data_IF_373943379204
#
_entry.id   IF_373943379204
#
_cell.length_a   1.000
_cell.length_b   1.000
_cell.length_c   1.000
_cell.angle_alpha   90.00
_cell.angle_beta   90.00
_cell.angle_gamma   90.00
#
_symmetry.space_group_name_H-M   'P 1'
#
loop_
_entity.id
_entity.type
_entity.pdbx_description
1 polymer ?
#
# COMPACT_ATOMS: atom_id res chain seq x y z
N UNK A 1 27.98 -19.93 -28.61
CA UNK A 1 27.09 -20.61 -28.28
C UNK A 1 25.94 -19.68 -28.06
N UNK A 2 25.36 -19.13 -27.17
CA UNK A 2 24.90 -17.90 -26.85
C UNK A 2 24.42 -16.92 -27.63
N UNK A 3 24.92 -16.56 -28.60
CA UNK A 3 24.99 -15.71 -30.13
C UNK A 3 23.80 -16.52 -30.92
N UNK A 4 24.73 -17.52 -31.24
CA UNK A 4 23.91 -18.31 -32.07
C UNK A 4 22.30 -18.75 -31.57
N UNK A 5 21.99 -18.93 -30.01
CA UNK A 5 21.01 -19.11 -29.73
C UNK A 5 19.95 -18.34 -29.77
N UNK A 6 20.21 -16.65 -29.62
CA UNK A 6 19.73 -15.37 -29.51
C UNK A 6 19.12 -14.93 -31.38
N UNK A 7 20.08 -15.52 -32.03
CA UNK A 7 19.95 -15.67 -33.70
C UNK A 7 18.60 -16.45 -34.21
N UNK A 8 18.47 -17.55 -33.27
CA UNK A 8 17.35 -18.72 -34.09
C UNK A 8 16.29 -18.10 -33.48
N UNK A 9 16.49 -17.89 -32.22
CA UNK A 9 14.95 -17.35 -31.47
C UNK A 9 14.39 -15.88 -32.55
N UNK A 10 15.29 -15.30 -32.44
CA UNK A 10 15.02 -13.81 -33.52
C UNK A 10 14.61 -13.83 -34.34
N UNK A 11 15.04 -15.04 -35.29
CA UNK A 11 14.33 -15.43 -36.50
C UNK A 11 13.11 -16.27 -36.75
N UNK A 12 13.21 -16.73 -35.43
CA UNK A 12 11.50 -17.25 -35.49
C UNK A 12 10.79 -16.66 -34.67
N UNK A 13 10.92 -15.55 -33.80
CA UNK A 13 10.21 -14.57 -33.22
C UNK A 13 9.63 -13.73 -34.63
N UNK A 14 10.79 -13.09 -35.65
CA UNK A 14 10.45 -13.02 -36.57
C UNK A 14 9.09 -13.10 -37.48
N UNK A 15 9.13 -14.31 -37.75
CA UNK A 15 8.39 -15.04 -38.39
C UNK A 15 6.84 -14.99 -37.88
N UNK A 16 6.66 -14.52 -36.61
CA UNK A 16 5.68 -14.18 -36.13
C UNK A 16 5.13 -12.94 -35.61
N UNK A 17 6.01 -12.15 -36.35
CA UNK A 17 5.55 -10.51 -35.81
C UNK A 17 6.44 -9.69 -34.72
N UNK A 18 6.68 -10.81 -33.83
CA UNK A 18 7.28 -10.40 -32.79
C UNK A 18 8.59 -9.79 -32.46
N UNK A 19 8.99 -9.25 -31.67
CA UNK A 19 10.96 -9.00 -31.50
C UNK A 19 11.22 -9.49 -29.50
N UNK A 20 12.28 -9.64 -29.58
CA UNK A 20 13.21 -10.13 -28.74
C UNK A 20 13.13 -8.52 -27.77
N UNK A 21 12.85 -8.50 -26.52
CA UNK A 21 13.28 -7.09 -26.00
C UNK A 21 14.41 -7.17 -25.15
N UNK A 22 15.36 -5.79 -25.30
CA UNK A 22 16.43 -5.53 -25.33
C UNK A 22 16.55 -5.50 -23.55
N UNK A 23 15.43 -5.14 -22.89
CA UNK A 23 15.31 -4.97 -21.44
C UNK A 23 15.20 -6.62 -20.66
N UNK A 24 14.25 -7.28 -21.44
CA UNK A 24 14.43 -8.40 -21.02
C UNK A 24 15.07 -10.03 -21.28
N UNK A 25 15.99 -9.34 -22.33
CA UNK A 25 16.95 -10.32 -22.79
C UNK A 25 18.38 -10.27 -22.62
N UNK A 26 19.14 -10.59 -21.41
CA UNK A 26 20.19 -10.66 -20.89
C UNK A 26 21.08 -11.81 -21.55
N UNK A 27 22.36 -11.78 -21.18
CA UNK A 27 22.98 -12.82 -20.95
C UNK A 27 24.14 -12.12 -19.57
N UNK A 28 24.07 -13.50 -18.87
CA UNK A 28 24.40 -13.51 -17.21
C UNK A 28 25.34 -14.76 -16.70
N UNK A 29 26.38 -14.59 -16.70
CA UNK A 29 27.80 -15.77 -16.56
C UNK A 29 27.47 -15.89 -14.89
N UNK A 30 27.01 -14.91 -14.13
CA UNK A 30 26.46 -15.47 -12.85
C UNK A 30 25.41 -15.13 -12.32
N UNK A 31 24.56 -16.92 -13.08
CA UNK A 31 23.27 -17.13 -12.79
C UNK A 31 22.53 -17.14 -11.51
N UNK A 32 23.15 -17.00 -10.55
CA UNK A 32 23.01 -17.18 -9.20
C UNK A 32 22.38 -16.05 -8.65
N UNK A 33 23.53 -14.79 -9.03
CA UNK A 33 23.26 -13.24 -8.65
C UNK A 33 21.91 -12.87 -9.65
N UNK A 34 22.16 -13.07 -10.58
CA UNK A 34 20.92 -12.36 -11.84
C UNK A 34 20.11 -12.91 -11.80
N UNK A 35 19.39 -14.61 -10.96
CA UNK A 35 18.49 -15.05 -10.87
C UNK A 35 17.62 -14.44 -9.79
N UNK A 36 18.15 -13.93 -8.55
CA UNK A 36 17.81 -12.53 -7.40
C UNK A 36 17.61 -11.85 -8.16
N UNK A 37 15.97 -10.96 -7.86
CA UNK A 37 15.54 -9.67 -7.86
C UNK A 37 16.78 -9.34 -7.13
N UNK A 38 17.25 -7.48 -7.86
CA UNK A 38 17.86 -7.01 -7.07
C UNK A 38 17.74 -6.16 -5.74
N UNK A 39 16.42 -5.98 -5.70
CA UNK A 39 15.75 -5.22 -4.63
C UNK A 39 15.97 -6.14 -3.10
N UNK A 40 15.54 -7.26 -3.58
CA UNK A 40 15.61 -8.41 -2.48
C UNK A 40 17.08 -8.83 -2.25
N UNK A 41 18.05 -8.84 -2.63
CA UNK A 41 19.17 -9.05 -2.35
C UNK A 41 20.16 -7.98 -1.80
N UNK A 42 19.78 -6.81 -2.09
CA UNK A 42 19.89 -5.43 -1.20
C UNK A 42 19.46 -5.59 -0.40
N UNK A 43 17.94 -5.76 -0.31
CA UNK A 43 17.30 -5.80 1.42
C UNK A 43 18.22 -6.84 2.13
N UNK A 44 18.00 -8.10 2.13
CA UNK A 44 18.60 -9.03 2.30
C UNK A 44 20.03 -8.90 3.05
N UNK A 45 20.86 -8.22 2.29
CA UNK A 45 22.17 -7.66 2.31
C UNK A 45 22.35 -6.55 3.62
N UNK A 46 21.00 -5.58 3.88
CA UNK A 46 21.44 -4.56 4.46
C UNK A 46 20.39 -4.62 5.59
N UNK A 47 19.36 -5.47 5.81
CA UNK A 47 18.40 -5.89 6.98
C UNK A 47 18.79 -6.88 8.12
N UNK A 48 18.57 -6.22 9.29
CA UNK A 48 19.18 -7.02 10.57
C UNK A 48 17.39 -7.77 11.17
N UNK A 49 17.31 -8.84 11.70
CA UNK A 49 15.91 -9.04 12.24
C UNK A 49 15.61 -8.27 13.54
N UNK A 50 16.77 -7.66 14.22
CA UNK A 50 16.53 -7.42 15.72
C UNK A 50 17.19 -5.77 15.58
N UNK A 51 16.68 -5.27 14.77
CA UNK A 51 16.30 -3.79 14.62
C UNK A 51 15.66 -3.24 15.63
N UNK A 52 15.50 -1.75 16.09
CA UNK A 52 14.81 -1.21 17.15
C UNK A 52 13.27 -0.67 15.91
N UNK A 53 12.36 -0.38 16.35
CA UNK A 53 11.08 0.05 15.56
C UNK A 53 11.63 1.17 14.67
N UNK A 54 12.40 2.37 15.23
CA UNK A 54 12.72 3.19 14.28
C UNK A 54 14.05 2.76 13.44
N UNK A 55 15.23 2.20 13.71
CA UNK A 55 15.90 1.69 12.68
C UNK A 55 15.46 0.97 11.19
N UNK A 56 14.16 0.03 11.90
CA UNK A 56 13.34 -0.35 11.09
C UNK A 56 12.65 0.17 10.08
N UNK A 57 12.12 1.33 10.88
CA UNK A 57 11.50 2.15 9.68
C UNK A 57 12.29 3.26 8.63
N UNK A 58 13.70 3.97 9.52
CA UNK A 58 14.71 4.43 8.31
C UNK A 58 15.10 3.48 7.38
N UNK A 59 15.66 2.07 7.77
CA UNK A 59 15.95 1.11 6.79
C UNK A 59 15.16 0.91 5.71
N UNK A 60 13.53 0.62 6.01
CA UNK A 60 12.65 0.70 5.03
C UNK A 60 12.97 2.27 4.28
N UNK A 61 12.96 3.13 4.33
CA UNK A 61 12.87 4.55 3.84
C UNK A 61 13.85 4.55 3.25
N UNK A 62 15.06 4.42 3.41
CA UNK A 62 16.57 4.56 2.90
C UNK A 62 16.05 3.44 1.68
N UNK A 63 16.04 2.06 2.05
CA UNK A 63 15.89 0.95 1.10
C UNK A 63 14.85 1.77 0.13
N UNK A 64 13.76 2.38 0.11
CA UNK A 64 12.66 2.98 -0.86
C UNK A 64 13.32 3.87 -1.59
N UNK A 65 14.19 4.74 -0.91
CA UNK A 65 14.75 6.17 -1.88
C UNK A 65 15.23 5.32 -3.52
N UNK A 66 16.03 4.46 -3.17
CA UNK A 66 16.62 3.47 -4.10
C UNK A 66 15.90 2.39 -4.74
N UNK A 67 14.67 2.14 -3.85
CA UNK A 67 13.88 0.74 -4.73
C UNK A 67 11.95 1.31 -4.80
N UNK A 68 11.81 2.14 -5.17
CA UNK A 68 10.69 2.91 -5.30
C UNK A 68 9.56 1.63 -6.05
N UNK A 69 8.32 1.34 -5.17
CA UNK A 69 7.44 0.69 -5.04
C UNK A 69 7.71 -1.03 -5.13
N UNK A 70 8.94 -1.19 -4.66
CA UNK A 70 9.65 -2.79 -4.42
C UNK A 70 8.21 -3.40 -3.47
N UNK A 71 8.11 -4.37 -4.16
CA UNK A 71 7.16 -6.08 -2.95
C UNK A 71 8.01 -5.75 -1.42
N UNK A 72 9.19 -5.86 -1.59
CA UNK A 72 9.92 -5.79 -0.58
C UNK A 72 9.63 -5.12 0.66
N UNK A 73 8.84 -3.72 0.27
CA UNK A 73 8.59 -2.56 1.16
C UNK A 73 7.04 -2.86 1.74
N UNK A 74 6.72 -3.47 0.78
CA UNK A 74 5.44 -3.89 1.23
C UNK A 74 5.40 -4.82 2.41
N UNK A 75 5.92 -6.32 2.37
CA UNK A 75 6.17 -6.74 3.12
C UNK A 75 6.78 -6.78 4.15
N UNK A 76 7.99 -5.65 4.14
CA UNK A 76 8.67 -5.29 5.27
C UNK A 76 7.69 -4.27 6.08
N UNK A 77 6.73 -3.08 6.07
CA UNK A 77 5.74 -2.62 6.19
C UNK A 77 5.03 -3.47 7.08
N UNK A 78 4.73 -4.13 6.12
CA UNK A 78 3.66 -5.30 6.75
C UNK A 78 4.31 -6.11 8.04
N UNK A 79 5.32 -6.85 8.24
CA UNK A 79 5.99 -7.32 9.01
C UNK A 79 6.21 -6.52 10.07
N UNK A 80 6.76 -4.98 10.14
CA UNK A 80 6.94 -4.23 11.50
C UNK A 80 5.65 -3.66 11.83
N UNK A 81 4.73 -3.51 10.92
CA UNK A 81 3.12 -3.24 11.28
C UNK A 81 2.72 -4.83 12.56
N UNK A 82 3.08 -6.24 11.86
CA UNK A 82 2.20 -7.43 12.58
C UNK A 82 3.35 -7.22 13.79
N UNK A 83 4.57 -6.82 14.14
CA UNK A 83 5.59 -6.97 14.77
C UNK A 83 4.59 -6.09 16.42
N UNK A 84 4.44 -4.91 15.91
CA UNK A 84 4.14 -3.99 16.69
C UNK A 84 2.58 -3.37 17.17
N UNK A 85 1.57 -4.50 16.15
CA UNK A 85 0.27 -4.68 16.72
C UNK A 85 0.05 -4.64 17.97
N UNK A 86 0.71 -5.86 18.88
CA UNK A 86 -0.06 -5.57 20.38
C UNK A 86 0.81 -5.03 21.33
N UNK A 87 1.35 -4.20 21.05
CA UNK A 87 2.31 -3.33 21.77
C UNK A 87 1.78 -2.39 22.39
N UNK A 88 1.76 -1.54 23.62
CA UNK A 88 1.18 -0.54 24.27
C UNK A 88 1.80 0.62 24.05
N UNK A 89 1.90 1.64 24.58
CA UNK A 89 2.06 3.42 24.59
C UNK A 89 3.53 3.40 25.04
N UNK A 90 3.91 2.71 26.25
CA UNK A 90 5.23 2.48 26.87
C UNK A 90 6.36 1.66 26.38
N UNK A 91 6.06 1.09 25.02
CA UNK A 91 6.77 0.42 23.88
C UNK A 91 7.19 1.30 23.18
N UNK A 92 6.84 2.47 22.64
CA UNK A 92 7.04 3.66 22.12
C UNK A 92 7.86 5.19 22.87
N UNK A 93 9.40 4.10 23.04
CA UNK A 93 10.38 5.27 24.21
C UNK A 93 10.50 7.09 23.02
N UNK A 94 10.27 6.70 21.86
CA UNK A 94 10.03 8.04 20.80
C UNK A 94 8.76 8.59 20.76
N UNK A 95 9.33 10.46 20.37
CA UNK A 95 7.79 10.59 19.88
C UNK A 95 6.61 10.32 19.06
N UNK A 96 5.87 10.20 18.67
CA UNK A 96 4.87 9.94 17.89
C UNK A 96 4.51 9.94 16.27
N UNK A 97 4.81 12.04 16.31
CA UNK A 97 5.06 12.58 15.32
C UNK A 97 6.28 12.22 14.57
N UNK A 98 7.00 11.66 15.16
CA UNK A 98 8.06 11.02 14.19
C UNK A 98 7.96 9.93 13.66
N UNK A 99 7.41 8.75 14.36
CA UNK A 99 6.99 7.74 13.36
C UNK A 99 5.93 8.44 12.38
N UNK A 100 5.07 8.78 12.77
CA UNK A 100 4.01 9.56 11.27
C UNK A 100 4.98 10.34 10.38
N UNK A 101 5.46 10.88 10.95
CA UNK A 101 6.52 10.96 9.73
C UNK A 101 7.25 10.48 8.95
N UNK A 102 7.84 9.69 9.18
CA UNK A 102 8.39 9.04 8.57
C UNK A 102 7.96 7.81 7.73
N UNK A 103 6.46 7.41 8.43
CA UNK A 103 5.48 6.75 7.54
C UNK A 103 4.70 7.00 6.46
N UNK A 104 4.49 8.36 6.49
CA UNK A 104 4.23 9.45 5.74
C UNK A 104 5.08 9.44 4.19
N UNK A 105 6.27 9.52 4.90
CA UNK A 105 7.35 10.02 4.09
C UNK A 105 7.46 8.26 2.90
N UNK A 106 7.21 7.13 3.66
CA UNK A 106 7.44 5.78 2.69
C UNK A 106 6.48 5.68 1.85
N UNK A 107 4.67 6.11 2.39
CA UNK A 107 3.59 5.93 1.77
C UNK A 107 3.67 6.66 0.80
N UNK A 108 4.74 8.18 0.87
CA UNK A 108 4.69 8.87 -0.61
C UNK A 108 5.46 8.32 -1.93
N UNK A 109 6.39 7.98 -1.40
CA UNK A 109 7.23 7.18 -2.42
C UNK A 109 7.03 5.98 -3.33
N UNK A 110 6.07 5.49 -1.99
CA UNK A 110 5.61 3.72 -2.93
C UNK A 110 4.31 3.51 -2.03
N UNK A 111 2.97 4.66 -3.10
CA UNK A 111 1.66 3.84 -2.87
C UNK A 111 1.23 2.95 -3.05
N UNK A 112 1.80 1.83 -3.56
CA UNK A 112 1.80 -0.17 -3.42
C UNK A 112 1.64 -0.24 -1.81
N UNK A 113 2.65 0.33 -0.56
CA UNK A 113 3.09 0.23 0.19
C UNK A 113 1.77 0.90 1.39
N UNK A 114 0.84 1.77 0.63
CA UNK A 114 0.20 1.98 1.29
C UNK A 114 -0.66 1.43 2.79
N UNK A 115 -1.70 0.43 2.94
CA UNK A 115 -2.05 -0.36 3.17
C UNK A 115 -1.49 -0.43 4.75
N UNK A 116 0.12 -1.20 4.44
CA UNK A 116 1.01 -0.95 5.86
C UNK A 116 1.02 0.54 6.32
N UNK A 117 1.36 1.43 5.40
CA UNK A 117 1.26 2.70 6.19
C UNK A 117 0.38 3.24 6.88
N UNK A 118 -1.23 3.01 6.32
CA UNK A 118 -2.33 3.64 7.02
C UNK A 118 -2.08 3.08 8.33
N UNK A 119 -2.33 1.28 8.17
CA UNK A 119 -2.09 0.48 9.14
C UNK A 119 -1.57 0.77 10.38
N UNK A 120 -0.15 1.13 10.40
CA UNK A 120 1.08 1.73 11.03
C UNK A 120 0.45 3.16 11.74
N UNK A 121 0.04 3.93 11.02
CA UNK A 121 -0.66 5.43 11.10
C UNK A 121 -1.63 4.95 12.01
N UNK A 122 -2.77 4.49 11.89
CA UNK A 122 -4.18 4.20 12.68
C UNK A 122 -3.48 3.70 14.78
N UNK A 123 -2.74 3.28 14.37
CA UNK A 123 -1.94 2.61 15.22
C UNK A 123 -1.12 3.45 16.47
N UNK A 124 -0.26 4.33 15.43
CA UNK A 124 0.33 5.60 16.32
C UNK A 124 -0.75 6.84 16.56
N UNK A 125 -1.79 7.07 15.84
CA UNK A 125 -2.61 7.81 16.15
C UNK A 125 -3.61 7.56 17.06
N UNK A 126 -3.76 6.02 17.63
CA UNK A 126 -5.00 5.86 18.32
C UNK A 126 -3.88 5.76 20.01
N UNK A 127 -2.57 6.34 20.22
CA UNK A 127 -1.67 6.73 21.49
C UNK A 127 -2.14 7.73 22.10
N UNK A 128 -2.10 9.15 20.92
CA UNK A 128 -2.20 10.38 20.60
C UNK A 128 -3.83 10.99 21.68
N UNK A 129 -3.48 11.73 21.84
CA UNK A 129 -4.60 12.39 22.31
C UNK A 129 -6.16 13.08 21.03
N UNK A 130 -7.70 13.68 21.24
CA UNK A 130 -8.22 13.91 20.39
C UNK A 130 -7.21 14.85 19.83
N UNK A 131 -6.82 16.23 19.84
CA UNK A 131 -6.30 17.23 19.61
C UNK A 131 -4.86 16.63 18.79
N UNK A 132 -4.06 16.39 19.61
CA UNK A 132 -2.58 15.92 18.64
C UNK A 132 -3.26 15.11 17.55
N UNK A 133 -4.54 14.05 17.81
CA UNK A 133 -4.93 13.38 16.41
C UNK A 133 -5.81 14.06 15.71
N UNK A 134 -6.01 14.72 15.52
CA UNK A 134 -6.76 15.81 14.64
C UNK A 134 -5.90 16.52 13.36
N UNK A 135 -4.63 17.16 14.91
CA UNK A 135 -3.49 17.94 14.42
C UNK A 135 -3.04 17.23 13.26
N UNK A 136 -2.57 15.71 13.38
CA UNK A 136 -1.69 14.79 12.70
C UNK A 136 -2.37 14.55 11.23
N UNK A 137 -3.69 14.23 11.80
CA UNK A 137 -4.44 13.97 10.66
C UNK A 137 -4.78 14.92 9.68
N UNK A 138 -4.93 16.00 9.95
CA UNK A 138 -4.82 17.10 9.13
C UNK A 138 -3.10 17.29 8.16
N UNK A 139 -2.39 17.09 8.85
CA UNK A 139 -0.68 17.13 8.36
C UNK A 139 -0.42 15.87 7.66
N UNK A 140 -1.34 14.81 7.71
CA UNK A 140 -0.68 13.40 6.94
C UNK A 140 -1.82 14.08 5.71
N UNK A 141 -2.86 14.38 5.98
CA UNK A 141 -3.93 14.50 4.65
C UNK A 141 -3.41 15.36 3.87
N UNK A 142 -2.63 16.35 4.45
CA UNK A 142 -2.23 17.82 3.76
C UNK A 142 -0.56 17.06 2.82
N UNK A 143 0.09 16.34 3.80
CA UNK A 143 1.34 16.06 2.97
C UNK A 143 0.73 14.73 1.77
N UNK A 144 -0.02 13.99 2.02
CA UNK A 144 -0.55 12.86 0.70
C UNK A 144 -1.47 13.44 0.35
N UNK A 145 -2.23 14.16 -0.09
CA UNK A 145 -3.27 14.85 -0.60
C UNK A 145 -2.70 15.49 -1.77
N UNK A 146 -1.79 15.64 -1.69
CA UNK A 146 -0.98 15.94 -3.00
C UNK A 146 -0.32 15.50 -4.00
N UNK A 147 0.16 14.35 -3.75
CA UNK A 147 -0.14 12.99 -4.33
C UNK A 147 -1.00 12.66 -5.59
N UNK A 148 -0.50 12.87 -6.95
CA UNK A 148 -1.97 12.53 -8.12
C UNK A 148 -1.90 10.92 -7.60
N UNK A 149 -1.91 9.99 -6.90
CA UNK A 149 -2.43 8.88 -6.77
C UNK A 149 -3.94 8.74 -6.32
N UNK A 150 -4.87 8.10 -7.30
CA UNK A 150 -5.81 7.03 -7.32
C UNK A 150 -6.80 7.10 -5.70
N UNK A 151 -7.94 7.11 -6.03
CA UNK A 151 -9.23 6.74 -4.41
C UNK A 151 -9.02 5.47 -4.15
N UNK A 152 -8.08 4.78 -4.63
CA UNK A 152 -6.89 3.91 -3.13
C UNK A 152 -6.93 4.32 -1.95
N UNK A 153 -5.53 5.82 -2.07
CA UNK A 153 -5.09 6.16 -1.04
C UNK A 153 -6.28 6.83 -0.50
N UNK A 154 -7.39 7.49 -1.04
CA UNK A 154 -8.58 7.92 -0.03
C UNK A 154 -9.43 6.98 0.64
N UNK A 155 -9.11 5.77 -0.11
CA UNK A 155 -10.07 4.55 0.57
C UNK A 155 -9.43 4.25 2.13
N UNK A 156 -8.05 4.27 1.72
CA UNK A 156 -6.98 3.98 3.42
C UNK A 156 -7.04 4.99 4.29
N UNK A 157 -7.03 6.51 3.96
CA UNK A 157 -7.27 7.40 4.42
C UNK A 157 -8.45 7.63 5.54
N UNK A 158 -9.57 7.41 4.23
CA UNK A 158 -10.93 7.32 5.07
C UNK A 158 -10.90 5.62 5.85
N UNK A 159 -9.96 4.76 5.95
CA UNK A 159 -9.99 4.05 7.44
C UNK A 159 -9.65 4.34 8.20
N UNK A 160 -8.44 5.12 8.12
CA UNK A 160 -7.61 5.78 9.17
C UNK A 160 -8.82 6.55 9.90
N UNK A 161 -9.42 7.28 9.66
CA UNK A 161 -10.37 8.74 10.12
C UNK A 161 -11.91 8.29 10.48
N UNK A 162 -12.22 7.52 9.71
CA UNK A 162 -13.47 6.64 9.76
C UNK A 162 -14.72 6.44 11.35
N UNK A 163 -13.32 6.05 12.05
CA UNK A 163 -14.08 6.40 13.63
C UNK A 163 -13.30 7.74 14.44
N UNK A 164 -12.90 8.14 14.31
CA UNK A 164 -11.64 9.29 14.99
C UNK A 164 -12.52 10.98 14.49
N UNK A 165 -14.13 10.41 14.26
CA UNK A 165 -15.08 12.14 14.25
C UNK A 165 -14.77 12.70 13.28
N UNK A 166 -13.34 13.12 12.64
CA UNK A 166 -12.79 13.96 11.39
C UNK A 166 -13.84 14.46 10.42
N UNK A 167 -14.20 15.23 10.10
CA UNK A 167 -15.36 15.76 8.74
C UNK A 167 -14.40 15.99 7.62
N UNK A 168 -13.57 14.89 7.24
CA UNK A 168 -12.40 15.34 5.89
C UNK A 168 -13.46 15.07 4.55
N UNK A 169 -13.14 15.66 3.48
CA UNK A 169 -14.33 15.86 2.29
C UNK A 169 -13.01 15.49 1.81
N UNK A 170 -13.13 13.66 1.30
CA UNK A 170 -12.28 13.08 0.27
C UNK A 170 -12.90 13.03 -1.15
N UNK A 171 -11.88 13.46 -1.98
CA UNK A 171 -12.53 13.79 -3.53
C UNK A 171 -13.17 12.26 -4.07
N UNK A 172 -12.53 11.10 -3.90
CA UNK A 172 -12.73 9.81 -4.69
C UNK A 172 -14.80 9.85 -4.75
N UNK A 173 -15.09 9.42 -5.70
CA UNK A 173 -16.86 9.15 -5.70
C UNK A 173 -16.72 7.84 -4.65
N UNK A 174 -16.06 7.07 -4.22
CA UNK A 174 -16.35 6.05 -3.58
C UNK A 174 -16.16 6.32 -1.99
N UNK A 175 -15.50 7.31 -1.53
CA UNK A 175 -15.37 8.12 -0.34
C UNK A 175 -16.53 8.76 0.01
N UNK A 176 -17.29 9.63 -1.30
CA UNK A 176 -18.52 10.29 -0.99
C UNK A 176 -19.55 9.28 -1.00
N UNK A 177 -19.54 8.60 -1.30
CA UNK A 177 -20.90 7.24 -1.06
C UNK A 177 -21.00 6.86 0.67
N UNK A 178 -19.97 7.09 1.25
CA UNK A 178 -20.61 6.87 2.93
C UNK A 178 -21.46 8.24 3.21
N UNK A 179 -21.93 9.09 2.57
CA UNK A 179 -22.88 10.31 3.23
C UNK A 179 -23.96 9.92 2.45
N UNK A 180 -23.98 10.05 0.78
CA UNK A 180 -25.70 10.22 0.08
C UNK A 180 -25.89 8.76 -0.40
N UNK A 181 -27.24 8.66 -0.37
CA UNK A 181 -28.14 7.85 -0.87
C UNK A 181 -28.47 7.45 -2.37
N UNK A 182 -27.83 8.04 -3.32
CA UNK A 182 -27.59 8.40 -4.98
C UNK A 182 -26.08 8.43 -5.35
N UNK A 183 -26.09 6.83 -6.16
CA UNK A 183 -24.60 6.41 -6.37
C UNK A 183 -24.95 6.38 -8.06
N UNK A 184 -23.44 7.06 -8.77
CA UNK A 184 -23.20 6.74 -10.05
C UNK A 184 -21.89 6.62 -10.14
N UNK A 185 -21.57 5.62 -9.68
CA UNK A 185 -20.01 5.23 -9.04
C UNK A 185 -19.39 5.06 -10.94
N UNK A 186 -19.87 4.48 -11.48
CA UNK A 186 -19.29 4.34 -12.50
C UNK A 186 -20.31 4.21 -13.52
N UNK A 187 -19.59 4.72 -14.92
CA UNK A 187 -20.48 4.92 -16.21
C UNK A 187 -21.52 3.80 -16.21
N UNK A 188 -22.91 3.79 -16.12
CA UNK A 188 -23.50 2.68 -16.16
C UNK A 188 -24.51 2.71 -17.67
N UNK A 189 -24.21 3.43 -18.34
CA UNK A 189 -24.95 4.48 -19.69
C UNK A 189 -25.10 3.18 -20.26
N UNK A 190 -24.30 2.22 -20.61
CA UNK A 190 -24.13 0.91 -21.31
C UNK A 190 -25.09 -0.22 -21.07
N UNK A 191 -25.81 -0.24 -19.74
CA UNK A 191 -27.03 -1.22 -18.99
C UNK A 191 -28.34 -0.64 -19.12
N UNK A 192 -28.95 -1.83 -20.00
CA UNK A 192 -30.56 -1.61 -19.71
C UNK A 192 -31.15 -0.84 -19.21
N UNK A 193 -31.65 -0.01 -18.66
CA UNK A 193 -32.38 0.53 -17.49
C UNK A 193 -32.86 -0.10 -16.49
N UNK A 194 -33.12 -1.46 -16.29
CA UNK A 194 -33.59 -1.97 -15.21
C UNK A 194 -33.01 -2.56 -14.18
N UNK A 195 -31.62 -2.43 -14.99
CA UNK A 195 -30.81 -3.26 -14.12
C UNK A 195 -29.64 -1.77 -13.69
N UNK A 196 -29.67 -1.20 -14.70
CA UNK A 196 -29.08 0.55 -13.91
C UNK A 196 -30.07 1.04 -12.70
N UNK A 197 -30.96 0.97 -12.94
CA UNK A 197 -31.64 1.37 -11.71
C UNK A 197 -31.33 0.58 -10.78
N UNK A 198 -31.60 -0.83 -10.37
CA UNK A 198 -31.13 -1.51 -9.56
C UNK A 198 -30.14 -1.41 -8.94
N UNK A 199 -28.55 -1.33 -9.73
CA UNK A 199 -27.43 -0.81 -9.34
C UNK A 199 -27.58 0.30 -8.54
N UNK A 200 -28.35 1.22 -8.91
CA UNK A 200 -28.63 2.90 -8.15
C UNK A 200 -28.79 2.99 -6.64
N UNK A 201 -29.89 1.95 -6.75
CA UNK A 201 -30.77 1.52 -6.05
C UNK A 201 -30.05 0.47 -4.38
N UNK A 202 -29.03 0.40 -5.36
CA UNK A 202 -28.16 -0.90 -4.54
C UNK A 202 -27.20 -0.42 -3.15
N UNK A 203 -27.47 -0.15 -1.59
CA UNK A 203 -26.59 0.15 -0.66
C UNK A 203 -25.14 -0.45 -1.09
N UNK A 204 -24.17 0.18 -1.17
CA UNK A 204 -22.92 -0.61 -1.39
C UNK A 204 -22.27 -0.78 0.46
N UNK A 205 -22.63 -0.10 0.83
CA UNK A 205 -21.95 0.03 2.33
C UNK A 205 -22.99 -0.54 3.26
N UNK A 206 -22.22 -1.55 4.19
CA UNK A 206 -23.06 -2.11 5.39
C UNK A 206 -22.34 -0.97 6.60
N UNK A 207 -23.42 -0.74 6.86
CA UNK A 207 -23.06 0.68 8.04
C UNK A 207 -23.04 -0.61 9.55
N UNK A 208 -23.53 -1.36 9.93
CA UNK A 208 -23.53 -2.40 10.52
C UNK A 208 -22.19 -2.72 10.81
N UNK A 209 -21.35 -2.98 9.61
CA UNK A 209 -20.23 -3.39 9.58
C UNK A 209 -19.17 -2.40 10.06
N UNK A 210 -19.73 -0.78 9.36
CA UNK A 210 -18.67 -0.03 9.91
C UNK A 210 -18.51 0.61 11.09
N UNK A 211 -20.40 0.21 11.67
CA UNK A 211 -20.00 0.85 13.24
C UNK A 211 -19.49 -0.10 13.78
N UNK A 212 -18.96 -1.43 13.93
CA UNK A 212 -18.00 -2.38 14.41
C UNK A 212 -16.67 -2.11 14.14
N UNK A 213 -16.21 -1.69 12.96
CA UNK A 213 -14.67 -1.11 13.16
C UNK A 213 -14.25 -1.09 14.15
N UNK A 214 -12.78 -1.15 14.20
CA UNK A 214 -12.05 -0.66 15.00
C UNK A 214 -11.49 0.38 15.05
N UNK A 215 -10.84 1.79 15.86
CA UNK A 215 -9.72 2.76 15.48
C UNK A 215 -8.50 2.24 14.76
N UNK A 216 -7.74 0.90 15.39
CA UNK A 216 -6.29 0.50 14.92
C UNK A 216 -6.89 -0.33 13.50
N UNK A 217 -6.76 -0.96 12.71
CA UNK A 217 -6.67 -1.03 11.74
C UNK A 217 -5.77 -2.97 11.66
N UNK A 218 -6.97 -4.06 11.31
CA UNK A 218 -6.49 -5.42 11.86
C UNK A 218 -5.70 -5.64 10.87
N UNK A 219 -4.33 -6.21 11.51
CA UNK A 219 -3.77 -6.94 10.56
C UNK A 219 -4.11 -7.88 9.24
N UNK A 220 -5.03 -8.32 9.33
CA UNK A 220 -6.11 -9.40 7.89
C UNK A 220 -5.93 -8.37 7.11
N UNK A 221 -6.89 -7.43 7.45
CA UNK A 221 -7.08 -6.29 6.75
C UNK A 221 -6.08 -5.73 5.91
N UNK A 222 -5.31 -5.48 5.96
CA UNK A 222 -4.01 -5.37 5.31
C UNK A 222 -3.12 -6.44 4.16
N UNK A 223 -3.30 -7.63 4.82
CA UNK A 223 -2.44 -8.75 4.82
C UNK A 223 -3.62 -9.49 3.59
N UNK A 224 -4.73 -9.05 3.38
CA UNK A 224 -5.19 -9.77 1.68
C UNK A 224 -4.51 -10.19 0.60
N UNK A 225 -3.89 -9.23 0.37
CA UNK A 225 -2.91 -8.71 -0.96
C UNK A 225 -1.48 -9.85 -0.75
N UNK A 226 -1.00 -10.52 0.51
CA UNK A 226 -0.18 -11.32 0.82
C UNK A 226 -0.35 -12.91 1.17
N UNK A 227 -1.33 -13.03 0.65
CA UNK A 227 -2.12 -14.42 0.40
C UNK A 227 -1.39 -15.18 -0.69
N UNK A 228 -0.68 -15.17 -1.05
CA UNK A 228 0.24 -15.94 -2.05
C UNK A 228 1.21 -16.72 -1.33
N UNK A 229 0.58 -17.54 -0.13
CA UNK A 229 1.30 -18.81 0.29
C UNK A 229 0.84 -19.32 -0.36
N UNK A 230 1.64 -20.08 -1.91
CA UNK A 230 1.71 -21.48 -1.89
C UNK A 230 1.90 -22.60 -0.67
N UNK A 231 0.24 -22.94 -0.91
CA UNK A 231 0.44 -23.92 -0.27
C UNK A 231 0.97 -24.93 -1.49
N UNK A 232 2.25 -25.65 -1.02
CA UNK A 232 2.89 -26.72 -1.07
C UNK A 232 3.36 -27.37 0.21
#
# INVERSE_FOLDING_TARGET
TSEIIIKIISETLSTLGMRLSKGKTKFHEDIIYNSIKKDKLSWKLKHNSNMSLFDSLMAVKDFSMEHQNSGTIIKEMTRIYKRIYGWQKEHFKKDFEIFIAITCDIAIHNPSAFPACAALLSKFLSFLDDTETKKNINDIIEKLGNISYTGYIEVWLQRVTIKQNIKYLFNDELCKLNNSKTHNIWNSDWLHSKLRNKIKSTNFFDQNIISKLDNVINPNEISMFLINKSSV
#
